data_IF_666242642963
#
_entry.id   IF_666242642963
#
_cell.length_a   1.000
_cell.length_b   1.000
_cell.length_c   1.000
_cell.angle_alpha   90.00
_cell.angle_beta   90.00
_cell.angle_gamma   90.00
#
_symmetry.space_group_name_H-M   'P 1'
#
loop_
_entity.id
_entity.type
_entity.pdbx_description
1 polymer ?
#
# COMPACT_ATOMS: atom_id res chain seq x y z
N UNK A 1 -2.10 1.96 3.21
CA UNK A 1 -2.85 0.58 2.88
C UNK A 1 -2.05 0.20 1.80
N UNK A 2 -1.29 -1.01 1.77
CA UNK A 2 -0.27 -1.94 0.46
C UNK A 2 -1.41 -3.38 0.11
N UNK A 3 -1.70 -3.48 -0.58
CA UNK A 3 -2.36 -4.53 -1.69
C UNK A 3 -1.44 -5.02 -2.62
N UNK A 4 -1.06 -6.35 -2.73
CA UNK A 4 -0.29 -7.03 -3.71
C UNK A 4 -1.43 -7.38 -4.92
N UNK A 5 -0.93 -6.84 -6.50
CA UNK A 5 -1.45 -6.95 -7.76
C UNK A 5 -1.44 -8.30 -8.30
N UNK A 6 -2.48 -8.50 -8.68
CA UNK A 6 -2.91 -9.64 -10.07
C UNK A 6 -2.58 -11.21 -8.94
N UNK A 7 -2.94 -11.21 -7.93
CA UNK A 7 -3.06 -12.29 -6.67
C UNK A 7 -3.69 -13.35 -6.81
N UNK A 8 -4.78 -13.18 -7.35
CA UNK A 8 -5.98 -14.47 -7.68
C UNK A 8 -5.91 -15.27 -8.09
N UNK A 9 -5.15 -15.36 -9.38
CA UNK A 9 -4.29 -16.09 -10.70
C UNK A 9 -3.73 -16.95 -10.26
N UNK A 10 -2.66 -16.55 -9.56
CA UNK A 10 -1.50 -17.16 -9.25
C UNK A 10 -1.49 -18.27 -8.39
N UNK A 11 -2.79 -17.78 -6.95
CA UNK A 11 -2.66 -18.98 -6.36
C UNK A 11 -3.66 -20.40 -6.91
N UNK A 12 -4.36 -20.06 -7.91
CA UNK A 12 -5.25 -20.56 -8.68
C UNK A 12 -4.52 -21.83 -9.79
N UNK A 13 -2.95 -20.75 -10.02
CA UNK A 13 -1.77 -21.35 -10.83
C UNK A 13 -0.77 -22.39 -10.06
N UNK A 14 -0.72 -21.74 -8.83
CA UNK A 14 0.70 -22.61 -7.86
C UNK A 14 0.12 -23.24 -6.21
N UNK A 15 -0.56 -23.20 -6.53
CA UNK A 15 -1.41 -23.49 -4.91
C UNK A 15 -0.87 -22.37 -3.89
N UNK A 16 -1.94 -22.81 -2.59
CA UNK A 16 -1.75 -22.20 -1.46
C UNK A 16 -0.42 -21.67 -0.80
N UNK A 17 0.88 -23.04 -0.93
CA UNK A 17 1.66 -22.63 -0.21
C UNK A 17 2.54 -21.46 -1.26
N UNK A 18 2.74 -21.85 -2.36
CA UNK A 18 3.61 -20.74 -2.98
C UNK A 18 2.84 -19.66 -2.57
N UNK A 19 1.29 -18.92 -2.46
CA UNK A 19 0.86 -17.95 -2.45
C UNK A 19 1.33 -17.51 -0.97
N UNK A 20 1.38 -17.90 0.12
CA UNK A 20 1.83 -17.58 1.63
C UNK A 20 4.10 -17.53 1.76
N UNK A 21 4.45 -18.01 0.18
CA UNK A 21 5.66 -17.44 0.31
C UNK A 21 5.93 -16.39 -0.28
N UNK A 22 5.06 -15.91 -1.09
CA UNK A 22 4.72 -14.18 -1.88
C UNK A 22 4.47 -13.71 -0.42
N UNK A 23 3.10 -14.01 -0.20
CA UNK A 23 2.84 -12.88 1.21
C UNK A 23 4.67 -12.92 1.74
N UNK A 24 5.02 -13.87 2.39
CA UNK A 24 5.98 -13.73 3.34
C UNK A 24 6.88 -12.93 2.56
N UNK A 25 7.52 -13.13 1.35
CA UNK A 25 8.04 -12.06 0.95
C UNK A 25 8.21 -10.93 1.05
N UNK A 26 7.42 -10.33 0.44
CA UNK A 26 6.28 -9.17 0.02
C UNK A 26 6.54 -8.38 1.50
N UNK A 27 5.76 -9.08 2.92
CA UNK A 27 6.28 -8.37 3.86
C UNK A 27 7.58 -8.50 4.35
N UNK A 28 8.76 -8.91 4.16
CA UNK A 28 10.02 -9.14 4.44
C UNK A 28 10.48 -7.62 3.68
N UNK A 29 9.91 -7.63 2.34
CA UNK A 29 10.83 -6.46 1.91
C UNK A 29 9.80 -5.41 2.67
N UNK A 30 8.41 -5.32 2.82
CA UNK A 30 7.78 -3.67 3.22
C UNK A 30 8.26 -3.58 4.98
N UNK A 31 8.48 -4.79 5.50
CA UNK A 31 8.14 -3.67 7.10
C UNK A 31 9.88 -2.87 6.91
N UNK A 32 10.74 -3.62 6.68
CA UNK A 32 12.15 -2.59 6.96
C UNK A 32 11.54 -1.42 6.21
N UNK A 33 10.98 -1.03 5.23
CA UNK A 33 10.87 0.11 4.67
C UNK A 33 9.69 0.96 5.33
N UNK A 34 8.37 0.59 6.37
CA UNK A 34 8.10 0.69 6.84
C UNK A 34 8.35 1.68 8.08
N UNK A 35 9.47 0.57 8.40
CA UNK A 35 10.34 1.23 10.23
C UNK A 35 11.28 2.14 9.81
N UNK A 36 11.67 2.47 8.01
CA UNK A 36 13.11 3.00 7.75
C UNK A 36 12.27 4.69 7.85
N UNK A 37 11.08 4.73 7.45
CA UNK A 37 10.44 5.73 7.12
C UNK A 37 9.57 6.52 8.48
N UNK A 38 10.03 5.53 9.19
CA UNK A 38 9.60 6.05 10.73
C UNK A 38 7.83 5.79 10.82
N UNK A 39 7.12 4.86 10.22
CA UNK A 39 5.62 4.04 10.00
C UNK A 39 6.05 2.94 10.87
N UNK A 40 5.15 2.62 11.10
CA UNK A 40 4.82 1.41 12.23
C UNK A 40 3.59 0.20 11.15
N UNK A 41 3.51 -1.25 11.47
CA UNK A 41 2.54 -1.38 10.63
C UNK A 41 1.44 -2.05 11.92
N UNK A 42 0.48 -1.84 11.78
CA UNK A 42 -0.99 -2.31 12.50
C UNK A 42 -1.02 -3.13 12.35
N UNK A 43 -1.65 -3.88 11.06
CA UNK A 43 -2.39 -5.74 10.83
C UNK A 43 -1.89 -5.89 9.82
N UNK A 44 -1.60 -7.34 9.10
CA UNK A 44 -2.03 -7.83 8.02
C UNK A 44 -3.18 -8.66 7.63
N UNK A 45 -3.38 -8.44 6.66
CA UNK A 45 -4.81 -8.99 6.15
C UNK A 45 -4.56 -9.97 5.20
N UNK A 46 -4.51 -10.75 4.78
CA UNK A 46 -4.13 -12.04 3.97
C UNK A 46 -2.67 -11.20 3.58
N UNK A 47 -2.81 -10.67 2.34
CA UNK A 47 -1.78 -9.96 1.09
C UNK A 47 -1.81 -8.70 1.55
N UNK A 48 -3.15 -7.93 2.49
CA UNK A 48 -2.82 -6.26 2.48
C UNK A 48 -2.29 -6.10 3.99
N UNK A 49 -1.22 -5.09 3.47
CA UNK A 49 -0.62 -4.51 4.95
C UNK A 49 -1.13 -2.77 5.25
N UNK A 50 -1.09 -2.91 6.50
CA UNK A 50 -2.10 -1.59 7.21
C UNK A 50 -1.07 -1.41 7.72
N UNK A 51 -0.29 -0.18 7.31
CA UNK A 51 0.47 0.58 8.20
C UNK A 51 0.24 2.12 8.92
N UNK A 52 0.71 2.92 9.25
CA UNK A 52 0.33 4.29 9.81
C UNK A 52 2.34 4.75 9.94
N UNK A 53 2.25 6.26 9.59
CA UNK A 53 3.01 6.82 9.09
C UNK A 53 2.97 8.93 9.91
N UNK A 54 3.87 8.98 10.23
CA UNK A 54 3.75 10.67 11.46
C UNK A 54 2.93 11.31 10.41
N UNK A 55 3.48 11.57 9.09
CA UNK A 55 2.61 12.09 8.20
C UNK A 55 2.71 11.39 6.33
N UNK A 56 2.12 11.91 5.75
CA UNK A 56 1.45 11.63 4.81
C UNK A 56 3.51 11.97 3.89
N UNK A 57 4.15 12.00 3.61
CA UNK A 57 5.47 12.91 3.33
C UNK A 57 5.93 11.20 3.17
N UNK A 58 6.45 10.89 4.58
CA UNK A 58 7.03 9.78 4.76
C UNK A 58 6.15 8.18 4.29
N UNK A 59 5.00 8.29 4.06
CA UNK A 59 4.33 7.66 3.48
C UNK A 59 4.20 6.70 2.33
N UNK A 60 4.13 8.11 1.46
CA UNK A 60 4.57 8.36 -0.25
C UNK A 60 5.80 8.23 -0.81
N UNK A 61 7.00 8.63 0.11
CA UNK A 61 8.68 8.04 0.31
C UNK A 61 8.38 6.82 0.40
N UNK A 62 8.09 5.73 1.47
CA UNK A 62 7.93 4.56 1.77
C UNK A 62 7.27 3.51 0.60
N UNK A 63 6.32 4.01 0.39
CA UNK A 63 6.02 3.32 -0.83
C UNK A 63 6.54 3.57 -2.09
N UNK A 64 7.06 4.46 -2.50
CA UNK A 64 8.10 4.55 -3.73
C UNK A 64 9.33 3.55 -3.63
N UNK A 65 9.91 3.66 -2.14
CA UNK A 65 10.96 2.88 -1.97
C UNK A 65 10.79 1.41 -2.21
N UNK A 66 9.55 1.15 -1.58
CA UNK A 66 9.23 -0.17 -1.64
C UNK A 66 8.95 -1.02 -2.99
N UNK A 67 7.91 -0.33 -3.73
CA UNK A 67 7.77 -0.53 -5.36
C UNK A 67 9.19 -0.85 -5.71
N UNK A 68 10.42 0.45 -5.33
CA UNK A 68 11.59 0.20 -6.16
C UNK A 68 12.06 -0.81 -5.74
N UNK A 69 12.20 -1.41 -4.43
CA UNK A 69 12.72 -3.26 -3.97
C UNK A 69 12.54 -4.19 -4.50
N UNK A 70 10.87 -4.13 -4.64
CA UNK A 70 9.96 -5.21 -5.19
C UNK A 70 10.67 -5.49 -6.94
N UNK A 71 10.39 -4.10 -7.17
CA UNK A 71 10.75 -4.09 -9.07
C UNK A 71 12.31 -4.61 -8.89
N UNK A 72 13.22 -4.42 -8.26
CA UNK A 72 14.51 -5.08 -8.49
C UNK A 72 14.83 -6.28 -8.04
N UNK A 73 13.77 -6.90 -6.52
CA UNK A 73 13.90 -8.34 -6.37
C UNK A 73 13.01 -9.03 -7.68
N UNK A 74 12.48 -8.24 -8.37
CA UNK A 74 11.89 -9.21 -9.52
C UNK A 74 13.01 -9.39 -10.50
N UNK A 75 13.65 -8.44 -10.71
CA UNK A 75 15.06 -8.92 -11.91
C UNK A 75 15.91 -10.07 -11.42
N UNK A 76 15.68 -10.44 -10.50
CA UNK A 76 16.52 -11.51 -9.75
C UNK A 76 15.61 -13.14 -9.62
N UNK A 77 14.50 -13.37 -10.32
CA UNK A 77 13.79 -14.38 -10.14
C UNK A 77 12.62 -14.21 -11.67
N UNK A 78 12.26 -15.85 -11.64
CA UNK A 78 11.33 -16.14 -12.74
C UNK A 78 10.47 -15.32 -12.78
N UNK A 79 9.23 -14.90 -13.71
CA UNK A 79 8.56 -14.20 -13.84
C UNK A 79 7.50 -14.44 -13.43
N UNK A 80 7.55 -16.20 -13.03
CA UNK A 80 5.69 -16.14 -12.35
C UNK A 80 5.76 -15.98 -11.00
N UNK A 81 7.02 -15.54 -10.47
CA UNK A 81 7.30 -15.06 -8.90
C UNK A 81 7.36 -13.71 -8.26
N UNK A 82 7.29 -13.09 -9.55
CA UNK A 82 7.30 -11.13 -9.89
C UNK A 82 6.15 -10.67 -8.61
N UNK A 83 6.97 -9.69 -7.78
CA UNK A 83 5.77 -9.57 -6.60
C UNK A 83 5.65 -7.88 -7.39
N UNK A 84 4.29 -7.91 -7.27
CA UNK A 84 3.81 -6.41 -7.76
C UNK A 84 3.05 -5.85 -6.59
N UNK A 85 2.90 -4.60 -6.28
CA UNK A 85 2.05 -3.86 -5.12
C UNK A 85 1.46 -2.56 -5.91
N UNK A 86 0.41 -2.06 -4.77
CA UNK A 86 -0.06 -1.04 -5.35
C UNK A 86 -0.39 -0.44 -3.74
N UNK A 87 -0.82 0.72 -3.94
CA UNK A 87 -0.49 1.91 -2.54
C UNK A 87 -2.02 2.41 -2.41
N UNK A 88 -3.12 2.37 -1.35
CA UNK A 88 -3.81 3.70 -1.10
C UNK A 88 -3.58 3.93 0.47
N UNK A 89 -3.31 5.69 0.16
CA UNK A 89 -2.19 7.02 1.35
C UNK A 89 -3.69 7.68 1.56
N UNK A 90 -4.28 7.53 2.80
CA UNK A 90 -5.26 8.44 3.44
C UNK A 90 -4.71 9.66 4.39
N UNK A 91 -5.32 10.70 5.06
CA UNK A 91 -4.69 11.63 6.31
C UNK A 91 -5.54 11.96 6.84
N UNK A 92 -6.09 11.68 8.24
CA UNK A 92 -6.94 12.28 9.07
C UNK A 92 -7.14 11.43 10.73
N UNK A 93 -7.68 11.77 11.21
CA UNK A 93 -7.95 11.08 12.60
C UNK A 93 -8.38 9.10 12.33
N UNK A 94 -7.77 8.54 13.10
CA UNK A 94 -8.04 7.38 13.18
C UNK A 94 -7.53 6.57 14.80
N UNK A 95 -8.76 5.93 14.59
CA UNK A 95 -8.60 4.91 16.11
C UNK A 95 -7.88 3.52 15.85
N UNK A 96 -6.44 3.73 16.44
CA UNK A 96 -6.02 2.19 16.54
C UNK A 96 -6.45 1.00 17.83
N UNK A 97 -6.99 0.15 17.76
CA UNK A 97 -7.11 -0.62 19.05
C UNK A 97 -6.51 -2.06 19.01
N UNK A 98 -5.81 -1.98 20.09
CA UNK A 98 -4.81 -3.40 20.42
C UNK A 98 -4.23 -2.60 21.70
N UNK A 99 -3.67 -3.34 21.95
CA UNK A 99 -2.13 -3.30 23.07
C UNK A 99 -0.99 -2.83 22.52
N UNK A 100 -0.42 -1.56 23.33
CA UNK A 100 1.02 -1.73 22.40
C UNK A 100 2.03 -2.30 22.46
N UNK A 101 1.40 -3.32 24.05
CA UNK A 101 2.69 -4.38 23.87
C UNK A 101 2.03 -5.42 23.33
N UNK A 102 1.17 -5.49 22.40
CA UNK A 102 0.95 -6.70 21.11
C UNK A 102 1.57 -6.91 20.65
N UNK A 103 2.62 -8.13 19.75
CA UNK A 103 2.81 -8.06 18.58
C UNK A 103 2.11 -7.27 17.19
N UNK A 104 2.34 -7.24 16.28
CA UNK A 104 1.35 -6.76 14.78
C UNK A 104 -0.14 -7.53 15.06
N UNK A 105 -0.01 -8.86 15.56
CA UNK A 105 -1.41 -9.58 15.61
C UNK A 105 -2.23 -8.79 16.87
N UNK A 106 -3.41 -8.46 16.70
CA UNK A 106 -4.61 -8.15 17.58
C UNK A 106 -4.68 -6.59 17.72
N UNK A 107 -3.59 -5.80 17.22
CA UNK A 107 -3.90 -4.45 16.14
C UNK A 107 -5.30 -4.19 15.32
N UNK A 108 -5.65 -2.95 15.42
CA UNK A 108 -6.51 -2.91 14.47
C UNK A 108 -6.68 -1.53 14.08
N UNK A 109 -7.30 -0.72 12.78
CA UNK A 109 -7.15 0.69 12.54
C UNK A 109 -8.42 0.92 11.87
N UNK A 110 -8.94 1.75 12.43
CA UNK A 110 -10.77 2.49 12.19
C UNK A 110 -10.92 4.10 11.73
N UNK A 111 -11.18 4.70 10.91
CA UNK A 111 -12.01 5.74 10.71
C UNK A 111 -12.22 5.69 9.29
N UNK A 112 -12.29 7.66 8.88
CA UNK A 112 -12.86 7.34 7.20
C UNK A 112 -11.61 7.26 6.35
N UNK A 113 -10.83 7.76 6.93
CA UNK A 113 -9.08 7.74 5.81
C UNK A 113 -9.18 6.35 5.91
N UNK A 114 -9.05 5.86 6.76
CA UNK A 114 -8.14 4.34 7.19
C UNK A 114 -9.28 3.68 5.89
N UNK A 115 -10.59 3.86 6.19
CA UNK A 115 -11.23 3.14 5.25
C UNK A 115 -11.24 3.51 3.58
N UNK A 116 -10.93 4.91 3.41
CA UNK A 116 -10.74 5.63 2.00
C UNK A 116 -9.56 5.02 1.70
N UNK A 117 -8.65 4.71 2.47
CA UNK A 117 -7.18 4.09 2.17
C UNK A 117 -7.48 3.08 1.73
N UNK A 118 -7.59 2.03 2.17
CA UNK A 118 -8.05 0.21 2.23
C UNK A 118 -8.74 0.70 0.86
N UNK A 119 -10.40 1.21 0.50
CA UNK A 119 -10.28 1.33 -0.80
C UNK A 119 -9.25 1.35 -2.17
N UNK A 120 -8.99 2.92 -1.83
CA UNK A 120 -8.07 2.80 -2.60
C UNK A 120 -6.98 1.90 -3.23
N UNK A 121 -6.34 1.17 -2.48
CA UNK A 121 -5.14 -0.02 -2.13
C UNK A 121 -5.64 -1.20 -2.99
N UNK A 122 -6.93 -1.60 -2.33
CA UNK A 122 -7.30 -2.48 -2.70
C UNK A 122 -8.39 -2.44 -4.34
N UNK A 123 -9.11 -1.59 -4.07
CA UNK A 123 -10.39 -1.45 -5.08
C UNK A 123 -9.84 -1.00 -6.65
N UNK A 124 -8.75 -0.01 -6.38
CA UNK A 124 -8.86 1.13 -7.82
C UNK A 124 -7.38 1.54 -7.86
N UNK A 125 -6.25 1.25 -7.05
CA UNK A 125 -5.16 1.22 -7.63
C UNK A 125 -4.58 0.07 -8.62
N UNK A 126 -4.60 0.42 -9.84
CA UNK A 126 -3.26 -0.64 -10.38
C UNK A 126 -2.31 -0.68 -9.83
N UNK A 127 -1.71 -1.89 -10.66
CA UNK A 127 0.16 -2.00 -10.31
C UNK A 127 0.84 -0.68 -10.34
N UNK A 128 1.53 -0.99 -8.92
CA UNK A 128 2.40 0.15 -8.71
C UNK A 128 1.99 1.56 -8.90
N UNK A 129 0.63 1.69 -8.99
CA UNK A 129 -0.21 3.11 -8.45
C UNK A 129 -0.08 2.79 -6.94
N UNK A 130 0.12 4.50 -6.48
CA UNK A 130 0.01 5.18 -5.02
C UNK A 130 -0.82 6.24 -5.53
N UNK A 131 -1.49 5.94 -4.78
CA UNK A 131 -3.20 6.77 -5.21
C UNK A 131 -3.49 7.29 -3.53
N UNK A 132 -3.72 8.83 -3.75
CA UNK A 132 -3.85 9.95 -2.28
C UNK A 132 -5.62 9.79 -1.99
N UNK A 133 -5.84 10.16 -1.09
CA UNK A 133 -7.37 10.92 -0.74
C UNK A 133 -7.00 12.29 -0.88
N UNK A 134 -8.31 13.28 -0.98
CA UNK A 134 -8.02 14.36 -1.37
C UNK A 134 -7.27 14.97 0.52
N UNK A 135 -7.66 14.61 1.06
CA UNK A 135 -6.87 14.98 2.42
C UNK A 135 -5.15 14.85 2.51
N UNK A 136 -5.28 13.54 2.27
CA UNK A 136 -3.63 13.29 1.99
C UNK A 136 -2.88 13.94 0.68
N UNK A 137 -3.56 14.60 -0.28
CA UNK A 137 -3.06 15.20 -1.17
C UNK A 137 -2.78 16.98 -1.06
N UNK A 138 -4.04 17.26 0.04
CA UNK A 138 -4.33 18.41 0.61
C UNK A 138 -2.79 18.94 1.10
N UNK A 139 -2.08 16.99 2.67
CA UNK A 139 -1.24 17.84 3.21
C UNK A 139 0.25 17.84 2.55
N UNK A 140 0.21 18.00 1.47
CA UNK A 140 1.71 17.44 0.83
C UNK A 140 2.16 17.87 -0.37
N UNK A 141 -0.05 18.64 -1.11
CA UNK A 141 0.10 19.73 -2.24
C UNK A 141 1.40 20.79 -2.89
N UNK A 142 2.17 21.33 -1.86
CA UNK A 142 3.01 22.31 -1.34
C UNK A 142 4.82 21.41 -1.85
N UNK A 143 4.95 19.76 -1.80
CA UNK A 143 5.80 19.43 -1.99
C UNK A 143 5.95 18.94 -3.36
N UNK A 144 7.82 18.90 -3.91
CA UNK A 144 7.83 18.67 -5.31
C UNK A 144 7.08 17.47 -6.02
N UNK A 145 6.05 17.27 -6.02
CA UNK A 145 5.90 16.06 -6.36
C UNK A 145 4.65 15.90 -7.06
N UNK A 146 4.77 15.29 -8.45
CA UNK A 146 3.89 15.35 -9.91
C UNK A 146 2.60 14.41 -9.11
N UNK A 147 1.31 15.01 -9.12
CA UNK A 147 0.41 14.13 -8.51
C UNK A 147 -0.99 14.53 -9.75
N UNK A 148 -1.61 13.65 -10.09
CA UNK A 148 -2.83 13.78 -11.37
C UNK A 148 -4.11 13.23 -10.55
N UNK A 149 -4.67 14.62 -10.62
CA UNK A 149 -6.26 14.24 -10.14
C UNK A 149 -6.76 13.31 -10.78
N UNK A 150 -7.50 12.23 -10.03
CA UNK A 150 -8.14 11.49 -11.19
C UNK A 150 -9.89 11.31 -10.46
N UNK A 151 -10.84 11.15 -11.52
CA UNK A 151 -12.18 10.89 -10.90
C UNK A 151 -12.34 9.18 -10.64
N UNK A 152 -12.73 8.91 -9.60
CA UNK A 152 -13.11 7.32 -9.68
C UNK A 152 -14.31 6.87 -9.06
N UNK A 153 -14.59 5.33 -9.86
CA UNK A 153 -16.32 5.21 -9.01
C UNK A 153 -15.97 4.19 -8.00
N UNK A 154 -16.19 4.05 -7.10
CA UNK A 154 -16.06 2.58 -6.42
C UNK A 154 -17.72 2.46 -5.51
N UNK A 155 -18.38 1.03 -5.99
CA UNK A 155 -19.94 1.04 -5.08
C UNK A 155 -20.50 1.97 -5.58
N UNK A 156 -20.88 2.56 -6.50
CA UNK A 156 -21.38 3.98 -6.64
C UNK A 156 -21.36 5.40 -6.08
N UNK A 157 -20.25 5.25 -5.59
CA UNK A 157 -19.64 6.39 -4.97
C UNK A 157 -18.36 6.96 -5.67
N UNK A 158 -18.67 8.30 -5.89
CA UNK A 158 -17.38 9.30 -7.00
C UNK A 158 -16.47 9.53 -5.94
N UNK A 159 -15.50 9.24 -6.34
CA UNK A 159 -14.39 9.85 -5.46
C UNK A 159 -13.19 10.69 -6.42
N UNK A 160 -12.79 11.66 -5.69
CA UNK A 160 -11.94 12.32 -6.38
C UNK A 160 -10.47 11.91 -5.20
N UNK A 161 -9.27 11.23 -6.38
CA UNK A 161 -7.95 10.60 -5.69
C UNK A 161 -7.36 11.82 -6.59
N UNK A 162 -5.90 11.32 -5.99
CA UNK A 162 -4.82 11.88 -6.34
C UNK A 162 -3.62 11.10 -7.10
N UNK A 163 -2.84 10.59 -7.91
CA UNK A 163 -2.45 9.46 -8.43
C UNK A 163 -0.44 10.11 -8.42
N UNK A 164 0.33 9.43 -7.68
CA UNK A 164 1.38 9.96 -8.16
C UNK A 164 2.12 9.59 -9.14
N UNK A 165 2.63 10.79 -9.94
CA UNK A 165 3.26 10.08 -11.40
C UNK A 165 4.71 9.45 -11.32
N UNK A 166 5.10 8.42 -11.85
CA UNK A 166 6.16 7.93 -11.65
C UNK A 166 7.10 8.39 -12.88
N UNK A 167 8.60 8.44 -12.98
CA UNK A 167 8.83 9.01 -13.89
C UNK A 167 9.50 7.85 -14.30
N UNK A 168 9.75 6.62 -13.82
CA UNK A 168 10.01 5.05 -14.73
C UNK A 168 8.84 3.79 -14.71
N UNK A 169 8.56 3.35 -15.43
CA UNK A 169 7.12 1.69 -14.95
C UNK A 169 8.07 0.95 -13.78
N UNK A 170 7.38 0.91 -12.20
CA UNK A 170 7.66 0.51 -11.58
C UNK A 170 6.05 -1.14 -11.37
N UNK A 171 6.05 -0.82 -12.21
CA UNK A 171 5.06 -2.05 -13.17
C UNK A 171 5.01 -1.73 -14.57
#
# INVERSE_FOLDING_TARGET
VLDMSSFSRLTIKYGIVHFLAMVHRMNAVTAPVVEEYGGEIIKLEADNVFAVFPDVGPAVDASVDILKRLSGANTMLPDDTDLYACFGIGYGEVLIVGSRDMIVEGKDVYGAEANLAFKLGEDLAGCGDILLTEAAFERIKDEPRELERVEMSISGLQLVVHKLKHTEPLC
#
